data_IF_085223545192
#
_entry.id   IF_085223545192
#
_cell.length_a   1.000
_cell.length_b   1.000
_cell.length_c   1.000
_cell.angle_alpha   90.00
_cell.angle_beta   90.00
_cell.angle_gamma   90.00
#
_symmetry.space_group_name_H-M   'P 1'
#
loop_
_entity.id
_entity.type
_entity.pdbx_description
1 polymer ?
#
# COMPACT_ATOMS: atom_id res chain seq x y z
N UNK A 1 19.23 -9.75 -7.11
CA UNK A 1 18.42 -10.64 -8.73
C UNK A 1 17.37 -9.63 -9.27
N UNK A 2 16.48 -8.73 -8.57
CA UNK A 2 15.86 -7.90 -9.79
C UNK A 2 16.79 -6.71 -10.48
N UNK A 3 17.58 -6.34 -9.76
CA UNK A 3 18.40 -5.55 -10.52
C UNK A 3 17.88 -3.77 -9.92
N UNK A 4 17.02 -3.79 -9.09
CA UNK A 4 16.76 -2.44 -8.57
C UNK A 4 17.71 -1.89 -7.78
N UNK A 5 18.16 -0.41 -8.35
CA UNK A 5 19.23 0.68 -8.26
C UNK A 5 18.80 1.84 -6.72
N UNK A 6 17.57 1.28 -6.36
CA UNK A 6 17.02 2.49 -4.87
C UNK A 6 16.52 1.34 -3.92
N UNK A 7 16.44 2.02 -3.03
CA UNK A 7 15.60 1.66 -2.33
C UNK A 7 15.48 2.89 -1.30
N UNK A 8 14.20 2.88 -0.26
CA UNK A 8 13.79 3.50 0.77
C UNK A 8 14.27 2.82 2.69
N UNK A 9 14.55 3.20 3.12
CA UNK A 9 14.81 2.63 4.51
C UNK A 9 13.86 3.31 5.83
N UNK A 10 12.76 2.51 5.81
CA UNK A 10 11.38 2.64 6.61
C UNK A 10 11.78 3.12 8.03
N UNK A 11 10.74 4.07 8.43
CA UNK A 11 10.95 4.59 9.58
C UNK A 11 11.21 3.69 10.80
N UNK A 12 10.20 2.44 11.14
CA UNK A 12 10.26 1.39 11.62
C UNK A 12 11.44 0.87 12.50
N UNK A 13 11.56 0.09 13.92
CA UNK A 13 13.11 -0.01 14.31
C UNK A 13 12.41 -1.58 13.73
N UNK A 14 13.79 -2.24 13.65
CA UNK A 14 13.95 -3.57 13.98
C UNK A 14 14.65 -4.17 14.81
N UNK A 15 14.45 -5.23 15.49
CA UNK A 15 15.06 -5.40 16.82
C UNK A 15 15.23 -4.09 17.35
N UNK A 16 14.41 -3.02 18.06
CA UNK A 16 15.22 -2.53 18.57
C UNK A 16 15.99 -0.98 18.08
N UNK A 17 16.33 -1.53 16.66
CA UNK A 17 17.55 -0.45 16.13
C UNK A 17 16.48 0.12 14.77
N UNK A 18 16.29 1.23 14.74
CA UNK A 18 15.53 2.51 13.26
C UNK A 18 16.17 1.97 12.21
N UNK A 19 15.48 1.49 11.86
CA UNK A 19 15.74 1.34 10.15
C UNK A 19 16.86 2.72 9.17
N UNK A 20 16.92 3.55 9.62
CA UNK A 20 17.86 4.40 8.53
C UNK A 20 19.02 4.25 9.41
N UNK A 21 19.32 4.25 10.30
CA UNK A 21 20.35 2.94 10.77
C UNK A 21 20.90 1.88 11.34
N UNK A 22 20.33 1.27 10.54
CA UNK A 22 20.19 -0.57 11.33
C UNK A 22 21.26 -1.15 10.07
N UNK A 23 22.06 -2.14 10.69
CA UNK A 23 23.48 -2.84 10.12
C UNK A 23 23.11 -3.22 8.84
N UNK A 24 22.09 -3.84 8.84
CA UNK A 24 21.38 -4.67 7.28
C UNK A 24 21.85 -3.53 6.26
N UNK A 25 21.66 -2.51 6.92
CA UNK A 25 22.08 -1.65 5.06
C UNK A 25 23.43 -2.00 4.40
N UNK A 26 24.29 -1.81 5.44
CA UNK A 26 25.71 -2.58 5.07
C UNK A 26 25.59 -3.44 4.69
N UNK A 27 25.65 -4.33 5.66
CA UNK A 27 25.78 -6.40 5.70
C UNK A 27 24.94 -7.02 4.83
N UNK A 28 23.30 -6.43 4.61
CA UNK A 28 22.77 -7.53 3.69
C UNK A 28 22.80 -7.19 2.53
N UNK A 29 22.47 -5.43 2.68
CA UNK A 29 21.85 -5.28 1.27
C UNK A 29 23.43 -4.59 0.56
N UNK A 30 23.79 -3.97 1.07
CA UNK A 30 25.91 -3.56 0.31
C UNK A 30 26.37 -4.65 0.20
N UNK A 31 26.80 -5.61 0.70
CA UNK A 31 27.89 -6.55 1.47
C UNK A 31 27.24 -8.00 0.85
N UNK A 32 26.02 -8.66 1.33
CA UNK A 32 25.42 -9.71 0.37
C UNK A 32 24.60 -9.66 -0.59
N UNK A 33 23.68 -8.53 -1.01
CA UNK A 33 22.84 -8.45 -2.07
C UNK A 33 23.97 -7.84 -3.03
N UNK A 34 25.17 -7.07 -2.78
CA UNK A 34 25.98 -6.62 -4.19
C UNK A 34 24.73 -5.44 -4.39
N UNK A 35 24.10 -4.62 -3.55
CA UNK A 35 23.67 -3.25 -4.31
C UNK A 35 24.19 -2.45 -4.40
N UNK A 36 24.95 -1.98 -5.05
CA UNK A 36 25.50 -0.43 -5.25
C UNK A 36 25.13 0.74 -5.83
N UNK A 37 23.74 0.45 -5.33
CA UNK A 37 22.72 1.57 -5.68
C UNK A 37 22.80 2.72 -4.52
N UNK A 38 21.33 3.42 -4.78
CA UNK A 38 21.23 4.70 -3.20
C UNK A 38 20.11 3.54 -2.56
N UNK A 39 20.81 4.04 -1.52
CA UNK A 39 20.01 4.37 -0.12
C UNK A 39 19.71 5.52 -0.23
N UNK A 40 18.18 5.66 0.44
CA UNK A 40 17.40 6.68 0.93
C UNK A 40 16.75 6.88 2.14
N UNK A 41 16.31 7.60 3.14
CA UNK A 41 16.06 7.74 3.95
C UNK A 41 14.64 8.47 3.10
N UNK A 42 13.94 7.85 4.35
CA UNK A 42 11.96 8.64 4.06
C UNK A 42 12.20 10.24 4.85
N UNK A 43 10.95 10.74 4.40
CA UNK A 43 10.55 12.17 4.96
C UNK A 43 10.19 12.10 6.44
N UNK A 44 11.35 13.11 6.99
CA UNK A 44 11.32 13.73 8.71
C UNK A 44 12.27 12.20 9.58
N UNK A 45 12.60 11.33 8.58
CA UNK A 45 13.21 10.25 9.16
C UNK A 45 14.52 10.70 10.37
N UNK A 46 15.28 11.75 9.84
CA UNK A 46 16.02 12.55 10.95
C UNK A 46 15.27 12.96 11.82
N UNK A 47 14.03 13.63 12.01
CA UNK A 47 13.42 14.02 12.89
C UNK A 47 12.98 12.88 14.07
N UNK A 48 12.84 12.14 12.83
CA UNK A 48 11.86 10.44 14.09
C UNK A 48 12.60 10.05 14.97
N UNK A 49 14.50 10.15 14.09
CA UNK A 49 15.53 9.31 15.64
C UNK A 49 15.91 10.62 16.66
N UNK A 50 15.28 11.66 16.42
CA UNK A 50 15.79 12.24 17.52
C UNK A 50 14.31 12.10 18.12
N UNK A 51 13.01 12.80 17.75
CA UNK A 51 12.04 12.99 18.92
C UNK A 51 11.38 11.79 18.98
N UNK A 52 11.37 10.71 18.35
CA UNK A 52 10.50 9.69 18.28
C UNK A 52 11.25 8.45 19.37
N UNK A 53 12.33 7.74 18.29
CA UNK A 53 13.03 6.84 18.81
C UNK A 53 13.84 6.91 19.76
N UNK A 54 14.20 8.55 19.70
CA UNK A 54 15.21 9.13 21.20
C UNK A 54 17.02 8.34 21.04
N UNK A 55 17.04 7.96 19.57
CA UNK A 55 18.22 7.16 19.71
C UNK A 55 19.77 7.73 19.27
N UNK A 56 19.34 9.52 19.64
CA UNK A 56 20.28 10.36 19.59
C UNK A 56 20.39 11.82 20.56
N UNK A 57 21.29 12.05 20.89
CA UNK A 57 20.65 13.97 21.81
C UNK A 57 20.60 14.54 20.88
N UNK A 58 21.28 14.59 19.75
CA UNK A 58 21.50 16.09 18.34
C UNK A 58 21.04 15.42 17.39
N UNK A 59 20.77 16.17 16.29
CA UNK A 59 20.60 15.90 14.58
C UNK A 59 22.18 16.08 14.18
N UNK A 60 23.47 16.30 14.59
CA UNK A 60 24.07 15.85 13.63
C UNK A 60 25.04 14.47 14.08
N UNK A 61 24.62 14.27 15.94
CA UNK A 61 24.79 12.55 16.04
C UNK A 61 24.11 11.55 14.87
N UNK A 62 22.63 12.30 14.97
CA UNK A 62 21.54 11.26 13.94
C UNK A 62 21.99 11.34 12.82
N UNK A 63 22.18 12.31 12.40
CA UNK A 63 23.04 12.71 10.88
C UNK A 63 24.02 12.00 10.59
N UNK A 64 25.13 11.63 11.36
CA UNK A 64 26.51 10.88 11.14
C UNK A 64 25.90 9.42 11.16
N UNK A 65 24.96 9.01 12.22
CA UNK A 65 24.69 7.74 12.41
C UNK A 65 24.27 7.50 11.19
N UNK A 66 23.34 7.70 10.21
CA UNK A 66 22.36 7.96 9.19
C UNK A 66 23.59 7.93 8.15
N UNK A 67 24.31 8.62 7.58
CA UNK A 67 25.63 8.22 6.22
C UNK A 67 26.47 7.29 7.12
N UNK A 68 26.73 6.83 7.91
CA UNK A 68 27.80 5.91 8.64
C UNK A 68 27.47 4.06 8.21
N UNK A 69 25.53 4.32 7.82
CA UNK A 69 24.60 3.12 7.49
C UNK A 69 24.80 3.16 5.79
N UNK A 70 25.63 4.16 5.39
CA UNK A 70 26.20 4.07 3.84
C UNK A 70 25.02 4.54 3.09
N UNK A 71 23.49 5.46 3.68
CA UNK A 71 22.47 5.99 2.83
C UNK A 71 23.07 7.28 2.63
N UNK A 72 23.02 7.73 1.34
CA UNK A 72 23.44 8.79 0.92
C UNK A 72 22.52 9.91 -0.16
N UNK A 73 21.16 9.44 0.17
CA UNK A 73 20.35 10.05 -0.75
C UNK A 73 19.23 10.47 0.45
N UNK A 74 18.70 12.18 0.94
CA UNK A 74 17.63 12.25 1.69
C UNK A 74 16.68 12.89 1.01
N UNK A 75 15.60 12.87 2.52
CA UNK A 75 14.09 13.04 1.74
C UNK A 75 14.43 14.91 2.79
N UNK A 76 15.22 14.97 3.93
CA UNK A 76 14.92 16.03 4.35
C UNK A 76 16.43 16.97 4.29
N UNK A 77 16.19 18.29 5.10
CA UNK A 77 17.51 18.90 5.33
C UNK A 77 18.46 18.49 6.16
N UNK A 78 19.28 17.75 5.85
CA UNK A 78 20.43 17.32 6.45
C UNK A 78 22.18 17.98 5.77
N UNK A 79 22.26 18.93 5.12
CA UNK A 79 23.28 19.55 5.09
C UNK A 79 23.65 20.54 6.29
N UNK A 80 22.59 21.07 7.12
CA UNK A 80 23.45 21.39 8.15
C UNK A 80 24.15 20.77 9.28
N UNK A 81 23.49 19.58 9.32
CA UNK A 81 23.54 18.67 10.17
C UNK A 81 24.85 17.98 9.90
N UNK A 82 25.22 17.80 9.13
CA UNK A 82 26.65 16.95 8.60
C UNK A 82 27.49 18.10 8.30
N UNK A 83 27.32 19.24 8.06
CA UNK A 83 28.25 20.13 8.56
C UNK A 83 28.75 19.81 9.38
N UNK A 84 27.87 20.12 10.52
CA UNK A 84 28.09 20.54 11.82
C UNK A 84 29.00 19.12 12.50
N UNK A 85 28.52 17.77 12.21
CA UNK A 85 29.15 16.70 12.18
C UNK A 85 30.44 16.07 11.83
N UNK A 86 30.59 16.95 10.82
CA UNK A 86 32.31 17.05 10.66
C UNK A 86 33.08 18.14 11.10
N UNK A 87 32.46 19.28 11.54
CA UNK A 87 33.39 20.09 12.29
C UNK A 87 33.59 19.65 14.02
N UNK A 88 32.54 18.59 14.48
CA UNK A 88 33.10 17.89 15.67
C UNK A 88 33.61 16.67 15.07
N UNK A 89 33.86 16.38 14.27
CA UNK A 89 34.75 14.99 14.06
C UNK A 89 33.80 13.66 14.02
N UNK A 90 32.87 13.86 14.43
CA UNK A 90 31.36 13.08 13.83
C UNK A 90 31.65 12.47 12.63
N UNK A 91 32.01 13.01 11.81
CA UNK A 91 31.73 12.26 10.04
C UNK A 91 33.55 12.53 9.77
N UNK A 92 33.84 11.67 8.73
CA UNK A 92 35.24 12.26 7.41
C UNK A 92 34.73 12.30 6.68
N UNK A 93 35.36 13.15 5.47
CA UNK A 93 35.12 12.99 3.68
C UNK A 93 35.08 11.97 3.44
N UNK A 94 35.60 10.54 3.96
CA UNK A 94 35.69 9.47 3.84
C UNK A 94 34.05 8.68 3.77
N UNK A 95 33.32 9.02 5.23
CA UNK A 95 32.10 8.73 5.46
C UNK A 95 31.41 8.98 4.15
N UNK A 96 31.46 10.52 3.71
CA UNK A 96 30.76 11.01 2.64
C UNK A 96 31.01 10.21 1.43
N UNK A 97 32.18 10.14 1.12
CA UNK A 97 32.31 9.51 -0.20
C UNK A 97 31.76 8.79 -0.17
N UNK A 98 31.75 7.41 0.69
CA UNK A 98 31.26 5.81 0.75
C UNK A 98 29.52 6.10 0.68
N UNK A 99 29.01 7.01 1.24
CA UNK A 99 27.47 7.29 1.21
C UNK A 99 27.09 7.86 -0.20
N UNK A 100 27.96 8.87 -0.68
CA UNK A 100 27.49 9.21 -2.35
C UNK A 100 27.46 8.53 -3.45
N UNK A 101 28.25 7.52 -2.93
CA UNK A 101 28.89 6.51 -4.44
C UNK A 101 27.81 5.92 -4.74
N UNK A 102 26.81 5.29 -4.47
CA UNK A 102 25.80 5.01 -5.01
C UNK A 102 24.75 5.73 -5.94
N UNK A 103 24.73 7.48 -5.12
CA UNK A 103 23.78 8.31 -6.14
C UNK A 103 24.90 8.78 -7.26
N UNK A 104 26.08 8.65 -7.05
CA UNK A 104 27.01 9.05 -8.17
C UNK A 104 26.87 8.11 -9.26
N UNK A 105 26.87 6.39 -9.36
CA UNK A 105 27.14 5.44 -9.35
C UNK A 105 25.46 5.11 -10.45
N UNK A 106 24.72 5.00 -10.02
CA UNK A 106 22.87 5.27 -10.22
C UNK A 106 23.25 6.83 -11.67
N UNK A 107 23.88 8.13 -10.93
CA UNK A 107 23.69 9.03 -12.09
C UNK A 107 24.58 8.98 -13.58
N UNK A 108 25.65 8.07 -13.44
CA UNK A 108 26.40 7.64 -14.29
C UNK A 108 25.75 6.80 -15.10
N UNK A 109 25.23 5.62 -14.86
CA UNK A 109 24.47 4.51 -15.30
C UNK A 109 22.98 5.48 -15.97
N UNK A 110 22.64 6.57 -15.54
CA UNK A 110 21.50 7.47 -16.38
C UNK A 110 21.88 8.14 -17.38
N UNK A 111 23.40 8.67 -17.41
CA UNK A 111 24.35 9.29 -18.41
C UNK A 111 24.07 10.75 -17.75
N UNK A 112 23.18 10.98 -16.88
CA UNK A 112 23.24 12.23 -16.07
C UNK A 112 24.58 13.21 -16.12
N UNK A 113 25.32 12.57 -15.89
CA UNK A 113 27.23 13.42 -15.55
C UNK A 113 27.71 12.98 -17.26
N UNK A 114 26.85 12.53 -18.13
CA UNK A 114 27.63 12.82 -19.57
C UNK A 114 27.49 14.40 -20.01
N UNK A 115 28.96 14.64 -20.71
CA UNK A 115 28.62 15.60 -21.67
C UNK A 115 28.07 16.47 -22.63
N UNK A 116 28.41 14.86 -23.16
CA UNK A 116 27.48 14.66 -24.51
C UNK A 116 25.87 13.90 -24.03
N UNK A 117 24.86 13.91 -24.04
CA UNK A 117 23.50 13.28 -24.12
C UNK A 117 22.81 13.05 -25.51
N UNK A 118 23.19 13.35 -26.46
CA UNK A 118 22.94 12.95 -28.09
C UNK A 118 22.56 11.56 -28.06
N UNK A 119 23.62 10.66 -27.62
CA UNK A 119 23.11 9.33 -27.56
C UNK A 119 21.82 8.46 -27.03
N UNK A 120 21.86 9.38 -25.63
CA UNK A 120 20.60 8.58 -24.88
C UNK A 120 19.53 8.76 -25.98
N UNK A 121 18.76 7.37 -25.79
CA UNK A 121 17.58 7.17 -26.80
C UNK A 121 16.12 7.83 -26.26
N UNK A 122 15.95 7.82 -25.21
CA UNK A 122 15.08 8.54 -24.56
C UNK A 122 15.24 10.37 -24.11
N UNK A 123 15.93 11.37 -24.54
CA UNK A 123 15.89 12.32 -24.68
C UNK A 123 14.82 13.19 -25.04
N UNK A 124 13.53 11.70 -26.37
CA UNK A 124 12.70 12.27 -26.89
C UNK A 124 11.77 12.08 -26.38
N UNK A 125 11.83 10.98 -25.26
CA UNK A 125 10.62 10.93 -24.61
C UNK A 125 10.01 12.21 -23.97
N UNK A 126 8.59 12.39 -24.09
CA UNK A 126 7.77 13.85 -23.44
C UNK A 126 8.24 14.93 -23.91
N UNK A 127 8.69 15.49 -25.08
CA UNK A 127 9.34 16.48 -26.29
C UNK A 127 8.34 16.89 -26.97
N UNK A 128 6.96 15.77 -27.11
CA UNK A 128 5.94 16.50 -27.90
C UNK A 128 4.73 15.94 -27.00
N UNK A 129 4.20 17.11 -26.25
CA UNK A 129 2.98 17.43 -25.24
C UNK A 129 1.76 17.04 -26.12
N UNK A 130 1.78 16.45 -27.25
CA UNK A 130 0.72 16.96 -28.25
C UNK A 130 0.24 14.95 -28.25
N UNK A 131 0.85 14.32 -28.25
CA UNK A 131 0.99 12.68 -28.30
C UNK A 131 0.43 11.99 -26.94
N UNK A 132 -0.43 11.13 -27.20
CA UNK A 132 -1.40 10.71 -26.03
C UNK A 132 -0.44 9.98 -25.10
N UNK A 133 -0.48 10.69 -23.50
CA UNK A 133 0.54 10.00 -22.36
C UNK A 133 0.21 8.53 -22.43
N UNK A 134 1.11 7.90 -22.23
CA UNK A 134 1.12 6.02 -21.90
C UNK A 134 -0.04 5.63 -21.84
N UNK A 135 -0.18 6.30 -20.42
CA UNK A 135 -1.19 5.57 -19.56
C UNK A 135 -2.72 5.85 -20.03
N UNK A 136 -3.15 6.83 -21.22
CA UNK A 136 -3.97 6.94 -21.35
C UNK A 136 -4.35 6.14 -22.89
N UNK A 137 -3.43 5.46 -23.24
CA UNK A 137 -3.63 4.10 -24.42
C UNK A 137 -5.30 3.32 -23.97
N UNK A 138 -5.28 2.72 -25.19
CA UNK A 138 -6.44 1.68 -24.86
C UNK A 138 -5.59 0.42 -23.96
N UNK A 139 -4.65 0.12 -24.38
CA UNK A 139 -3.72 -1.07 -24.15
C UNK A 139 -3.30 -0.75 -22.36
N UNK A 140 -3.52 0.21 -22.10
CA UNK A 140 -2.75 0.65 -20.67
C UNK A 140 -4.48 0.71 -19.65
N UNK A 141 -5.70 0.71 -20.56
CA UNK A 141 -6.83 1.05 -19.55
C UNK A 141 -7.02 -0.63 -19.83
N UNK A 142 -7.15 -1.51 -20.58
CA UNK A 142 -6.93 -2.85 -20.54
C UNK A 142 -6.27 -3.65 -19.49
N UNK A 143 -5.03 -3.37 -19.63
CA UNK A 143 -4.04 -3.85 -19.04
C UNK A 143 -4.42 -3.22 -17.46
N UNK A 144 -4.71 -2.21 -17.03
CA UNK A 144 -5.24 -1.81 -15.71
C UNK A 144 -6.68 -2.63 -14.90
N UNK A 145 -7.48 -2.87 -15.84
CA UNK A 145 -8.90 -3.36 -15.09
C UNK A 145 -8.32 -4.97 -15.40
N UNK A 146 -7.61 -5.66 -16.36
CA UNK A 146 -6.93 -6.96 -16.25
C UNK A 146 -6.53 -6.91 -14.62
N UNK A 147 -5.30 -5.94 -14.16
CA UNK A 147 -4.98 -5.87 -12.91
C UNK A 147 -5.62 -6.15 -12.00
N UNK A 148 -6.91 -5.04 -11.99
CA UNK A 148 -7.73 -5.06 -11.21
C UNK A 148 -9.07 -5.83 -11.09
N UNK A 149 -8.92 -6.59 -11.90
CA UNK A 149 -10.20 -8.24 -12.00
C UNK A 149 -9.04 -9.22 -11.52
N UNK A 150 -7.71 -9.53 -11.43
CA UNK A 150 -6.99 -10.20 -10.64
C UNK A 150 -6.69 -9.79 -9.27
N UNK A 151 -6.65 -8.86 -9.18
CA UNK A 151 -6.93 -8.68 -7.67
C UNK A 151 -7.68 -8.76 -6.46
N UNK A 152 -9.07 -8.79 -7.64
CA UNK A 152 -10.44 -9.12 -6.79
C UNK A 152 -10.66 -10.49 -5.93
N UNK A 153 -10.40 -10.94 -4.66
CA UNK A 153 -10.79 -12.08 -4.09
C UNK A 153 -11.63 -12.23 -3.56
N UNK A 154 -12.15 -13.45 -3.73
CA UNK A 154 -13.24 -14.10 -3.75
C UNK A 154 -13.54 -15.24 -2.60
N UNK A 155 -13.91 -14.28 -1.56
CA UNK A 155 -13.73 -15.02 0.11
C UNK A 155 -14.46 -16.18 -0.34
N UNK A 156 -16.02 -15.57 -0.67
CA UNK A 156 -17.14 -16.94 -0.50
C UNK A 156 -18.13 -16.94 -1.62
N UNK A 157 -18.23 -17.86 -1.80
CA UNK A 157 -19.67 -18.08 -3.23
C UNK A 157 -20.45 -19.34 -3.05
N UNK A 158 -21.63 -19.02 -2.54
CA UNK A 158 -22.70 -20.29 -2.52
C UNK A 158 -23.08 -20.52 -3.85
N UNK A 159 -22.66 -20.78 -5.12
CA UNK A 159 -22.99 -20.55 -6.77
C UNK A 159 -24.18 -19.26 -6.72
N UNK A 160 -23.95 -18.51 -6.38
CA UNK A 160 -24.48 -17.59 -7.00
C UNK A 160 -23.63 -16.61 -7.99
N UNK A 161 -22.25 -16.48 -7.82
CA UNK A 161 -21.46 -15.67 -8.83
C UNK A 161 -20.77 -16.77 -10.28
N UNK A 162 -20.80 -16.95 -11.30
CA UNK A 162 -20.92 -15.48 -11.67
C UNK A 162 -22.34 -15.30 -11.83
N UNK A 163 -22.97 -13.79 -11.89
CA UNK A 163 -24.30 -13.49 -11.97
C UNK A 163 -24.92 -13.63 -13.51
N UNK A 164 -26.10 -14.08 -13.89
CA UNK A 164 -26.31 -14.15 -15.14
C UNK A 164 -27.16 -13.05 -15.02
N UNK A 165 -26.50 -11.61 -16.43
CA UNK A 165 -27.04 -10.33 -16.32
C UNK A 165 -28.21 -10.72 -16.90
N UNK A 166 -28.50 -11.56 -17.61
CA UNK A 166 -29.85 -11.56 -18.80
C UNK A 166 -31.27 -12.09 -17.61
N UNK A 167 -30.97 -12.74 -16.56
CA UNK A 167 -31.91 -12.74 -15.60
C UNK A 167 -32.90 -11.57 -14.80
N UNK A 168 -31.55 -10.48 -14.67
CA UNK A 168 -31.62 -9.83 -13.81
C UNK A 168 -32.43 -8.41 -14.28
N UNK A 169 -33.51 -7.62 -13.85
CA UNK A 169 -34.29 -6.61 -14.33
C UNK A 169 -34.37 -5.57 -12.98
N UNK A 170 -33.70 -5.76 -11.81
CA UNK A 170 -33.37 -4.68 -10.86
C UNK A 170 -32.62 -5.19 -9.99
N UNK A 171 -31.09 -4.63 -10.34
CA UNK A 171 -30.11 -4.25 -9.35
C UNK A 171 -29.90 -3.28 -7.91
N UNK A 172 -30.06 -3.64 -6.83
CA UNK A 172 -29.49 -2.22 -6.23
C UNK A 172 -28.57 -2.63 -5.53
N UNK A 173 -27.76 -1.34 -5.83
CA UNK A 173 -25.90 -1.02 -5.81
C UNK A 173 -26.17 0.30 -4.27
N UNK A 174 -25.44 -0.45 -3.50
CA UNK A 174 -25.30 0.53 -2.13
C UNK A 174 -24.62 0.34 -1.18
N UNK A 175 -24.10 1.31 -0.49
CA UNK A 175 -23.23 1.73 0.29
C UNK A 175 -22.37 3.15 -0.22
N UNK A 176 -21.22 3.38 1.08
CA UNK A 176 -20.71 4.51 0.86
C UNK A 176 -19.20 4.64 -0.24
N UNK A 177 -19.01 3.36 -1.02
CA UNK A 177 -18.02 3.20 -1.71
C UNK A 177 -18.49 2.59 -3.46
N UNK A 178 -19.65 2.64 -3.66
CA UNK A 178 -20.47 2.15 -4.40
C UNK A 178 -20.63 3.24 -5.64
N UNK A 179 -20.15 4.48 -5.54
CA UNK A 179 -20.07 5.27 -6.90
C UNK A 179 -19.16 6.23 -6.14
N UNK A 180 -17.82 6.00 -5.83
CA UNK A 180 -16.60 6.84 -5.31
C UNK A 180 -15.25 5.88 -5.75
N UNK A 181 -14.65 6.62 -6.56
CA UNK A 181 -13.03 6.25 -6.72
C UNK A 181 -12.49 7.04 -4.78
N UNK A 182 -12.15 5.94 -4.00
CA UNK A 182 -11.27 6.61 -2.50
C UNK A 182 -9.91 6.96 -2.93
N UNK A 183 -9.39 8.25 -2.64
CA UNK A 183 -7.99 8.56 -2.76
C UNK A 183 -7.32 8.64 -1.70
N UNK A 184 -6.02 8.78 -1.57
CA UNK A 184 -5.55 9.64 -0.57
C UNK A 184 -4.60 10.44 -0.60
N UNK A 185 -4.05 10.79 -0.21
CA UNK A 185 -2.51 12.19 -0.10
C UNK A 185 -1.78 11.81 -1.05
N UNK A 186 -1.58 11.02 -1.34
CA UNK A 186 -0.30 10.53 -2.56
C UNK A 186 -1.03 10.62 -3.68
N UNK A 187 -1.94 10.41 -4.16
CA UNK A 187 -3.01 10.20 -5.48
C UNK A 187 -2.42 11.28 -6.22
N UNK A 188 -2.49 11.13 -7.10
CA UNK A 188 -2.77 12.06 -8.42
C UNK A 188 -4.29 12.33 -8.51
N UNK A 189 -4.56 13.61 -9.31
CA UNK A 189 -5.93 13.57 -9.92
C UNK A 189 -5.73 12.25 -11.24
N UNK A 190 -7.22 11.44 -11.01
CA UNK A 190 -6.92 10.64 -11.62
C UNK A 190 -7.37 11.28 -13.48
N UNK A 191 -6.89 10.81 -14.55
CA UNK A 191 -7.56 11.11 -16.20
C UNK A 191 -9.09 10.25 -16.26
N UNK A 192 -9.62 9.64 -15.66
CA UNK A 192 -10.63 8.97 -15.73
C UNK A 192 -11.26 8.23 -14.49
N UNK A 193 -12.10 7.84 -13.97
CA UNK A 193 -12.55 7.26 -13.27
C UNK A 193 -13.98 5.68 -13.79
N UNK A 194 -13.87 5.07 -13.09
CA UNK A 194 -15.27 4.44 -13.52
C UNK A 194 -15.29 3.22 -11.91
N UNK A 195 -16.47 3.86 -11.53
CA UNK A 195 -17.28 3.33 -10.40
C UNK A 195 -17.79 2.13 -10.33
N UNK A 196 -17.87 1.33 -9.39
CA UNK A 196 -18.81 0.12 -9.15
C UNK A 196 -19.95 0.15 -9.80
N UNK A 197 -20.50 1.17 -9.22
CA UNK A 197 -22.13 1.53 -10.04
C UNK A 197 -22.13 1.92 -11.44
N UNK A 198 -21.13 2.57 -11.92
CA UNK A 198 -21.06 2.89 -13.38
C UNK A 198 -20.43 2.08 -14.06
N UNK A 199 -19.92 0.66 -13.54
CA UNK A 199 -19.27 -0.57 -14.27
C UNK A 199 -20.12 -1.55 -14.20
N UNK A 200 -20.97 -1.49 -12.87
CA UNK A 200 -22.50 -2.10 -12.96
C UNK A 200 -23.03 -1.63 -14.48
N UNK A 201 -23.65 -0.30 -14.18
CA UNK A 201 -24.61 0.16 -15.31
C UNK A 201 -24.07 -0.31 -16.97
N UNK A 202 -22.72 -0.46 -17.09
CA UNK A 202 -22.04 -0.53 -18.22
C UNK A 202 -22.36 -2.37 -18.51
N UNK A 203 -22.33 -3.03 -17.63
CA UNK A 203 -22.33 -4.44 -17.59
C UNK A 203 -23.68 -5.06 -17.61
N UNK A 204 -25.13 -4.30 -17.42
CA UNK A 204 -26.10 -4.81 -17.79
C UNK A 204 -26.73 -4.76 -18.89
N UNK A 205 -27.84 -5.24 -19.26
CA UNK A 205 -28.36 -5.64 -20.18
C UNK A 205 -29.02 -3.88 -20.17
N UNK A 206 -29.80 -3.67 -21.67
CA UNK A 206 -30.90 -2.45 -21.76
C UNK A 206 -32.13 -2.99 -20.80
N UNK A 207 -32.83 -2.20 -20.01
CA UNK A 207 -34.08 -2.04 -19.73
C UNK A 207 -33.52 -2.76 -18.28
N UNK A 208 -32.43 -3.21 -17.79
CA UNK A 208 -32.13 -3.38 -16.23
C UNK A 208 -31.96 -1.88 -15.28
N UNK A 209 -33.08 -2.28 -14.84
CA UNK A 209 -33.37 -0.95 -13.21
C UNK A 209 -32.09 -1.21 -12.70
N UNK A 210 -31.43 0.25 -12.16
CA UNK A 210 -30.71 0.16 -11.34
C UNK A 210 -30.82 1.06 -10.39
N UNK A 211 -30.86 0.62 -9.14
CA UNK A 211 -31.45 1.41 -7.59
C UNK A 211 -30.28 1.71 -7.16
N UNK A 212 -30.11 2.85 -7.04
CA UNK A 212 -28.64 3.39 -5.77
C UNK A 212 -28.97 3.84 -4.52
N UNK A 213 -28.33 3.68 -3.49
CA UNK A 213 -27.88 4.27 -2.20
C UNK A 213 -26.84 3.76 -1.67
N UNK A 214 -26.29 5.49 -1.43
CA UNK A 214 -25.13 5.76 -0.75
C UNK A 214 -25.03 5.44 0.60
N UNK A 215 -26.28 4.97 1.40
CA UNK A 215 -26.22 5.08 2.75
C UNK A 215 -27.96 4.90 3.35
N UNK A 216 -28.11 4.65 4.32
CA UNK A 216 -29.61 4.08 4.94
C UNK A 216 -30.66 5.30 5.41
N UNK A 217 -29.72 6.83 4.89
CA UNK A 217 -30.94 7.94 5.27
C UNK A 217 -32.25 8.01 4.51
N UNK A 218 -33.11 8.18 5.52
CA UNK A 218 -34.69 7.88 5.17
C UNK A 218 -35.11 6.39 5.01
N UNK A 219 -34.51 5.59 5.33
CA UNK A 219 -34.43 3.85 4.60
C UNK A 219 -34.15 3.50 3.03
N UNK A 220 -33.37 4.54 2.55
CA UNK A 220 -33.09 4.48 1.29
C UNK A 220 -32.68 3.51 0.49
N UNK A 221 -31.23 2.48 1.55
CA UNK A 221 -30.49 1.55 1.27
C UNK A 221 -31.64 0.29 1.45
N UNK A 222 -32.62 -0.06 2.48
CA UNK A 222 -33.69 -0.69 2.97
C UNK A 222 -34.25 -0.95 1.27
N UNK A 223 -35.45 0.40 1.22
CA UNK A 223 -36.29 0.19 0.43
C UNK A 223 -35.58 -0.04 -0.85
N UNK A 224 -34.50 0.05 -1.11
CA UNK A 224 -33.41 -0.34 -2.05
C UNK A 224 -33.05 -1.29 -2.46
N UNK A 225 -32.92 -1.96 -1.56
CA UNK A 225 -32.58 -3.73 -1.15
C UNK A 225 -33.78 -4.91 -1.38
N UNK A 226 -34.47 -4.27 -0.90
CA UNK A 226 -36.14 -4.95 -0.94
C UNK A 226 -36.73 -4.87 -1.95
N UNK A 227 -37.01 -3.93 -3.07
CA UNK A 227 -37.39 -3.80 -4.67
C UNK A 227 -36.53 -4.48 -5.60
N UNK A 228 -35.18 -5.14 -5.31
CA UNK A 228 -34.22 -5.30 -6.16
C UNK A 228 -34.31 -7.24 -6.34
N UNK A 229 -33.56 -7.54 -7.58
CA UNK A 229 -33.70 -9.05 -7.72
C UNK A 229 -32.11 -9.42 -6.68
N UNK A 230 -31.66 -8.63 -6.97
CA UNK A 230 -30.09 -8.64 -6.02
C UNK A 230 -29.72 -7.19 -5.82
N UNK A 231 -28.92 -7.19 -4.53
CA UNK A 231 -28.13 -6.07 -3.50
C UNK A 231 -27.01 -6.35 -3.87
N UNK A 232 -25.99 -5.36 -4.31
CA UNK A 232 -24.62 -5.38 -4.31
C UNK A 232 -23.86 -4.21 -2.87
N UNK A 233 -23.87 -4.89 -2.40
CA UNK A 233 -23.50 -3.77 -0.45
C UNK A 233 -21.80 -3.43 -1.14
N UNK A 234 -21.33 -2.10 -1.07
CA UNK A 234 -20.09 -1.94 -1.26
C UNK A 234 -19.53 -0.88 0.05
N UNK A 235 -18.82 -1.97 1.09
CA UNK A 235 -18.22 -1.26 2.23
C UNK A 235 -16.96 -0.99 2.43
N UNK A 236 -16.28 -0.84 2.91
CA UNK A 236 -14.65 -0.30 3.36
C UNK A 236 -14.66 -0.04 4.48
N UNK A 237 -13.34 -0.35 4.99
CA UNK A 237 -12.62 0.67 5.90
C UNK A 237 -11.19 1.79 5.85
N UNK A 238 -11.56 2.09 4.44
CA UNK A 238 -10.78 3.51 4.05
C UNK A 238 -10.63 4.49 4.76
N UNK A 239 -9.64 5.29 5.29
CA UNK A 239 -9.33 6.31 6.18
C UNK A 239 -10.41 7.28 5.56
N UNK A 240 -11.42 7.85 6.36
CA UNK A 240 -12.26 8.88 5.89
C UNK A 240 -11.28 10.48 5.53
N UNK A 241 -11.47 11.63 4.47
CA UNK A 241 -11.20 12.78 4.17
C UNK A 241 -10.92 12.64 2.89
N UNK A 242 -10.56 13.71 2.64
CA UNK A 242 -9.87 14.35 1.45
C UNK A 242 -8.24 14.48 1.66
N UNK A 243 -7.63 15.33 0.84
CA UNK A 243 -6.37 15.32 0.71
C UNK A 243 -6.28 16.05 1.58
N UNK A 244 -6.93 17.25 1.73
CA UNK A 244 -7.00 18.34 2.52
C UNK A 244 -7.10 17.92 4.31
N UNK A 245 -8.06 17.06 4.28
CA UNK A 245 -8.48 16.88 5.58
C UNK A 245 -7.66 15.78 6.19
N UNK A 246 -6.65 14.94 5.35
CA UNK A 246 -5.76 13.38 5.84
C UNK A 246 -5.06 14.75 6.64
N UNK A 247 -4.20 16.36 6.01
CA UNK A 247 -3.32 17.03 6.95
C UNK A 247 -3.50 17.65 8.54
N UNK A 248 -4.91 17.60 8.22
CA UNK A 248 -5.63 19.26 9.08
C UNK A 248 -6.52 18.97 10.34
N UNK A 249 -7.38 17.49 9.54
CA UNK A 249 -8.58 16.53 10.73
C UNK A 249 -7.74 16.81 11.80
N UNK A 250 -9.09 17.97 12.60
CA UNK A 250 -8.34 17.42 14.30
C UNK A 250 -8.81 16.56 14.83
N UNK A 251 -9.66 15.47 13.75
CA UNK A 251 -10.19 14.23 14.76
C UNK A 251 -9.81 13.34 13.45
N UNK A 252 -8.59 12.76 13.22
CA UNK A 252 -8.02 11.61 11.91
C UNK A 252 -8.72 10.29 12.10
N UNK A 253 -9.06 10.52 10.90
CA UNK A 253 -9.91 8.71 10.64
C UNK A 253 -8.71 7.85 11.52
N UNK A 254 -9.41 6.65 11.64
CA UNK A 254 -8.39 5.07 12.18
C UNK A 254 -8.02 4.88 10.68
N UNK A 255 -6.60 4.45 10.88
CA UNK A 255 -6.18 3.67 9.43
C UNK A 255 -5.48 4.63 8.64
N UNK A 256 -5.55 5.92 8.92
CA UNK A 256 -4.93 7.02 8.19
C UNK A 256 -3.39 6.73 8.78
N UNK A 257 -2.63 7.44 7.78
CA UNK A 257 -1.28 7.57 8.07
C UNK A 257 -0.69 8.29 9.10
N UNK A 258 0.42 7.55 10.19
CA UNK A 258 0.40 7.92 11.45
C UNK A 258 -0.67 7.82 12.45
N UNK A 259 -1.37 7.14 11.85
CA UNK A 259 -3.06 6.92 13.05
C UNK A 259 -3.22 5.48 13.09
N UNK A 260 -2.66 4.57 13.99
CA UNK A 260 -3.28 3.21 14.28
C UNK A 260 -4.79 3.02 14.34
N UNK A 261 -5.22 1.90 13.97
CA UNK A 261 -6.41 1.46 14.14
C UNK A 261 -6.67 0.37 15.46
N UNK A 262 -7.79 0.59 16.05
CA UNK A 262 -7.94 0.20 17.63
C UNK A 262 -8.19 -0.95 17.21
N UNK A 263 -9.31 -1.19 15.92
CA UNK A 263 -9.96 -2.65 15.66
C UNK A 263 -10.11 -2.73 14.20
N UNK A 264 -10.38 -3.99 14.03
CA UNK A 264 -10.77 -3.87 12.57
C UNK A 264 -12.27 -4.12 12.82
N UNK A 265 -13.06 -3.33 12.69
CA UNK A 265 -14.38 -3.05 12.86
C UNK A 265 -14.43 -2.82 11.71
N UNK A 266 -15.62 -3.05 10.85
CA UNK A 266 -16.27 -2.67 9.73
C UNK A 266 -17.06 -1.21 10.16
N UNK A 267 -17.33 -0.18 9.68
CA UNK A 267 -18.35 1.09 9.95
C UNK A 267 -19.22 0.78 9.41
N UNK A 268 -19.44 -0.17 8.76
CA UNK A 268 -21.11 0.06 7.76
C UNK A 268 -21.30 -1.58 7.68
N UNK A 269 -21.06 -1.98 9.03
CA UNK A 269 -21.42 -3.04 9.11
C UNK A 269 -23.34 -3.49 9.63
N UNK A 270 -23.58 -2.29 9.87
CA UNK A 270 -24.99 -2.37 10.23
C UNK A 270 -25.73 -2.14 9.17
N UNK A 271 -25.31 -0.98 8.18
CA UNK A 271 -25.56 -1.19 6.42
C UNK A 271 -25.82 -2.94 6.53
N UNK A 272 -24.63 -3.17 6.07
CA UNK A 272 -25.10 -4.66 5.84
C UNK A 272 -25.61 -5.50 6.22
N UNK A 273 -25.60 -5.65 7.41
CA UNK A 273 -26.99 -6.15 8.41
C UNK A 273 -28.47 -5.85 8.12
N UNK A 274 -28.54 -4.62 7.39
CA UNK A 274 -29.95 -4.07 7.20
C UNK A 274 -30.08 -4.47 5.98
N UNK A 275 -29.26 -4.61 5.07
CA UNK A 275 -29.85 -4.67 3.37
C UNK A 275 -29.70 -6.11 3.42
N UNK A 276 -29.09 -6.91 4.25
CA UNK A 276 -29.44 -8.60 4.16
C UNK A 276 -30.88 -9.12 4.97
N UNK A 277 -31.14 -7.92 5.66
CA UNK A 277 -32.64 -8.46 6.53
C UNK A 277 -33.40 -8.11 5.15
N UNK A 278 -33.20 -6.64 4.44
CA UNK A 278 -34.41 -6.71 3.52
C UNK A 278 -34.68 -6.96 2.07
N UNK A 279 -33.49 -7.61 1.63
CA UNK A 279 -33.63 -8.62 0.69
C UNK A 279 -32.73 -9.92 0.86
N UNK A 280 -34.21 -11.16 0.44
CA UNK A 280 -33.84 -12.13 1.41
C UNK A 280 -33.07 -13.26 -0.05
N UNK A 281 -32.24 -12.46 -0.90
CA UNK A 281 -31.80 -13.29 -1.71
C UNK A 281 -30.62 -14.12 -1.56
N UNK A 282 -30.02 -15.30 -1.88
CA UNK A 282 -28.86 -16.30 -1.51
C UNK A 282 -27.64 -15.27 -1.43
N UNK A 283 -27.08 -14.22 -2.40
CA UNK A 283 -26.16 -13.25 -2.28
C UNK A 283 -26.06 -13.04 -0.50
N UNK A 284 -26.70 -12.89 0.06
CA UNK A 284 -27.08 -12.17 1.56
C UNK A 284 -26.33 -13.18 2.24
N UNK A 285 -26.97 -14.69 2.14
CA UNK A 285 -26.49 -15.62 3.27
C UNK A 285 -25.06 -16.13 3.58
N UNK A 286 -24.25 -15.25 2.21
CA UNK A 286 -22.74 -15.74 2.13
C UNK A 286 -21.95 -14.99 3.54
N UNK A 287 -22.61 -13.65 3.86
CA UNK A 287 -22.26 -13.19 5.19
C UNK A 287 -22.84 -13.90 6.40
N UNK A 288 -22.45 -14.61 6.90
CA UNK A 288 -23.27 -14.65 7.94
C UNK A 288 -22.82 -13.90 9.13
N UNK A 289 -23.59 -13.70 9.74
CA UNK A 289 -23.72 -12.75 11.38
C UNK A 289 -22.50 -13.73 12.47
N UNK A 290 -21.60 -13.94 11.98
CA UNK A 290 -20.69 -15.00 12.72
C UNK A 290 -19.66 -15.54 12.11
N UNK A 291 -19.25 -14.97 10.90
CA UNK A 291 -17.98 -15.32 10.66
C UNK A 291 -17.00 -13.87 11.00
N UNK A 292 -16.84 -13.99 12.47
CA UNK A 292 -15.99 -13.52 13.12
C UNK A 292 -14.58 -14.04 12.23
N UNK A 293 -13.72 -12.53 11.88
CA UNK A 293 -12.54 -13.34 11.56
C UNK A 293 -11.99 -13.48 13.26
N UNK A 294 -11.40 -14.84 13.03
CA UNK A 294 -10.64 -15.75 13.90
C UNK A 294 -9.91 -14.54 15.29
N UNK A 295 -10.11 -13.66 16.00
CA UNK A 295 -9.82 -12.85 16.78
C UNK A 295 -9.34 -13.75 18.37
N UNK A 296 -8.10 -14.51 18.11
CA UNK A 296 -7.71 -14.29 19.21
C UNK A 296 -7.18 -12.98 20.29
N UNK A 297 -7.94 -12.98 21.01
CA UNK A 297 -7.76 -11.93 22.06
C UNK A 297 -5.81 -11.83 21.87
N UNK A 298 -5.43 -11.06 21.74
CA UNK A 298 -3.81 -11.04 22.24
C UNK A 298 -4.26 -10.26 23.41
N UNK A 299 -4.25 -11.48 24.59
CA UNK A 299 -3.73 -11.04 25.98
C UNK A 299 -2.56 -9.69 26.04
N UNK A 300 -2.83 -8.67 27.00
CA UNK A 300 -1.72 -7.71 26.95
C UNK A 300 -0.65 -8.11 28.01
N UNK A 301 0.61 -8.34 27.26
CA UNK A 301 1.51 -8.81 28.01
C UNK A 301 1.82 -7.81 29.15
N UNK A 302 1.45 -8.44 30.59
CA UNK A 302 1.92 -7.99 31.65
C UNK A 302 3.53 -7.96 32.06
N UNK A 303 3.90 -6.66 32.64
CA UNK A 303 5.68 -6.94 32.60
C UNK A 303 5.72 -7.54 34.02
N UNK A 304 6.35 -8.69 34.19
CA UNK A 304 6.86 -9.11 34.91
C UNK A 304 6.41 -10.57 35.57
N UNK A 305 7.76 -11.64 35.30
CA UNK A 305 7.94 -12.47 36.36
C UNK A 305 8.90 -13.59 35.32
N UNK A 306 10.09 -13.73 35.69
CA UNK A 306 10.93 -14.88 35.82
C UNK A 306 11.49 -15.47 34.86
N UNK A 307 12.56 -15.87 34.41
CA UNK A 307 13.08 -16.87 33.66
C UNK A 307 13.06 -17.99 34.46
N UNK A 308 13.23 -19.27 33.59
CA UNK A 308 12.93 -20.23 33.56
C UNK A 308 13.84 -21.03 32.42
N UNK A 309 15.06 -21.35 32.25
CA UNK A 309 15.78 -22.33 31.23
C UNK A 309 14.94 -23.57 31.30
N UNK A 310 14.61 -24.19 29.89
CA UNK A 310 14.34 -25.10 29.18
C UNK A 310 14.76 -24.85 27.91
N UNK A 311 16.28 -25.59 27.61
CA UNK A 311 15.89 -26.84 26.84
C UNK A 311 15.33 -27.48 26.25
N UNK A 312 14.68 -27.54 25.00
CA UNK A 312 13.76 -28.30 24.11
C UNK A 312 14.64 -28.43 22.73
N UNK A 313 15.24 -28.96 22.95
CA UNK A 313 15.93 -30.26 21.15
C UNK A 313 14.72 -30.14 20.24
N UNK A 314 14.55 -29.37 19.04
CA UNK A 314 13.82 -29.40 18.03
C UNK A 314 14.62 -30.83 17.17
N UNK A 315 13.68 -31.81 17.00
CA UNK A 315 13.77 -33.02 15.94
C UNK A 315 13.40 -32.28 14.58
N UNK A 316 14.60 -32.68 13.82
CA UNK A 316 14.34 -32.07 12.68
C UNK A 316 13.10 -33.74 11.98
N UNK A 317 12.20 -32.86 11.41
CA UNK A 317 11.61 -33.55 10.18
C UNK A 317 10.59 -33.15 9.51
N UNK A 318 11.43 -33.62 8.10
CA UNK A 318 10.57 -33.47 7.05
C UNK A 318 9.24 -33.11 6.52
N UNK A 319 8.89 -32.17 5.34
CA UNK A 319 8.62 -32.31 4.83
C UNK A 319 8.35 -30.70 3.38
N UNK A 320 9.43 -31.14 2.35
CA UNK A 320 9.56 -30.27 1.26
C UNK A 320 8.25 -30.76 0.48
N UNK A 321 7.19 -29.75 -0.02
CA UNK A 321 6.13 -29.62 -0.67
C UNK A 321 6.68 -28.38 -1.78
N UNK A 322 7.20 -29.15 -2.66
CA UNK A 322 7.78 -28.43 -4.04
C UNK A 322 6.17 -28.02 -4.87
N UNK A 323 5.98 -26.61 -5.34
CA UNK A 323 4.69 -26.48 -5.80
C UNK A 323 5.60 -26.45 -7.54
N UNK A 324 5.66 -27.71 -8.13
CA UNK A 324 5.57 -27.28 -9.62
C UNK A 324 4.56 -26.68 -10.58
N UNK A 325 4.95 -25.63 -10.65
CA UNK A 325 4.11 -25.23 -11.95
C UNK A 325 4.78 -25.18 -13.34
N UNK A 326 3.42 -26.74 -13.94
CA UNK A 326 3.73 -26.98 -15.27
C UNK A 326 2.84 -26.20 -16.13
N UNK A 327 4.05 -25.12 -16.39
CA UNK A 327 3.93 -24.61 -18.14
C UNK A 327 3.89 -25.43 -19.16
N UNK A 328 2.58 -25.72 -19.74
CA UNK A 328 2.79 -26.86 -20.86
C UNK A 328 2.88 -25.90 -22.37
N UNK A 329 4.15 -26.05 -22.81
CA UNK A 329 4.61 -25.72 -24.40
C UNK A 329 3.31 -26.26 -25.02
N UNK A 330 2.65 -25.35 -25.75
CA UNK A 330 1.79 -25.24 -27.14
C UNK A 330 2.93 -24.81 -28.52
N UNK A 331 3.45 -25.25 -29.05
CA UNK A 331 3.51 -24.61 -30.42
C UNK A 331 2.35 -25.09 -31.43
N UNK A 332 2.03 -24.21 -31.94
CA UNK A 332 2.17 -24.11 -33.56
C UNK A 332 1.70 -22.63 -33.45
#
# INVERSE_FOLDING_TARGET
EGGSRAFMAAYNSWNGIPMSIHPCLEEITRKQWGNNGIICTDGGALKLLIEAHKSFPSFAEGAAAVVKATTGQFLDAYVPYVKEALEKGLLTEVDIDKAIRGNIFVALKLGLLDGDNSRNPYLSIGKNSTETPPFMTAEAHRLAREVTAKSVVLLKNKKLLPLDAGKLRKIAVIGPYSDKIVQDWYSGTPPYETTILSGIRNAVKEGTEIIHAEDNRMGQAEKAAAAADIAIVCVGNHPYGTRADWKFSPVPSDGREAVDRKSLMLPDEDLVKLVFKANPNPLHHQLEPGARACHRPHHPLQPGAGQRTGRRTLRQGESSRTYRTDVGERHH
#
